data_IF_340997933143
#
_entry.id   IF_340997933143
#
_cell.length_a   1.000
_cell.length_b   1.000
_cell.length_c   1.000
_cell.angle_alpha   90.00
_cell.angle_beta   90.00
_cell.angle_gamma   90.00
#
_symmetry.space_group_name_H-M   'P 1'
#
loop_
_entity.id
_entity.type
_entity.pdbx_description
1 polymer ?
#
# COMPACT_ATOMS: atom_id res chain seq x y z
N UNK A 1 11.13 15.92 -17.00
CA UNK A 1 9.50 16.56 -17.15
C UNK A 1 8.24 16.19 -16.10
N UNK A 2 7.58 16.77 -15.52
CA UNK A 2 6.60 16.67 -14.32
C UNK A 2 5.57 17.23 -14.82
N UNK A 3 4.07 16.62 -15.06
CA UNK A 3 2.78 17.17 -15.65
C UNK A 3 2.18 17.30 -14.14
N UNK A 4 2.01 18.46 -13.73
CA UNK A 4 0.72 18.24 -12.48
C UNK A 4 -0.46 18.45 -13.02
N UNK A 5 -1.52 17.60 -12.80
CA UNK A 5 -3.24 17.95 -13.28
C UNK A 5 -3.58 18.08 -12.28
N UNK A 6 -4.40 19.26 -12.11
CA UNK A 6 -5.31 19.45 -10.89
C UNK A 6 -6.63 19.52 -11.30
N UNK A 7 -7.61 18.43 -10.25
CA UNK A 7 -9.03 18.01 -10.87
C UNK A 7 -9.50 19.01 -9.51
N UNK A 8 -10.41 19.48 -10.66
CA UNK A 8 -11.28 20.63 -9.77
C UNK A 8 -12.25 20.21 -8.23
N UNK A 9 -12.59 18.64 -8.26
CA UNK A 9 -13.54 18.13 -7.59
C UNK A 9 -12.69 17.10 -6.43
N UNK A 10 -13.58 17.54 -5.21
CA UNK A 10 -13.11 17.21 -3.73
C UNK A 10 -12.09 17.57 -3.16
N UNK A 11 -11.48 16.77 -1.89
CA UNK A 11 -10.52 17.45 -1.07
C UNK A 11 -8.79 17.30 -1.59
N UNK A 12 -8.21 18.57 -1.31
CA UNK A 12 -6.81 18.55 -2.29
C UNK A 12 -6.06 17.31 -2.21
N UNK A 13 -5.81 16.63 -3.81
CA UNK A 13 -5.08 15.42 -3.48
C UNK A 13 -4.50 15.69 -5.45
N UNK A 14 -2.87 14.77 -4.78
CA UNK A 14 -2.04 14.81 -6.01
C UNK A 14 -1.85 13.78 -6.54
N UNK A 15 -2.07 13.29 -7.73
CA UNK A 15 -1.22 11.63 -8.24
C UNK A 15 0.00 12.27 -9.19
N UNK A 16 0.95 11.45 -8.67
CA UNK A 16 2.22 11.67 -8.86
C UNK A 16 2.89 10.53 -9.96
N UNK A 17 3.00 10.32 -10.82
CA UNK A 17 3.56 9.54 -11.44
C UNK A 17 4.95 10.16 -11.91
N UNK A 18 6.15 9.53 -11.60
CA UNK A 18 7.38 9.29 -11.52
C UNK A 18 8.18 8.32 -12.35
N UNK A 19 8.30 8.90 -13.61
CA UNK A 19 9.49 7.86 -14.65
C UNK A 19 10.51 8.30 -14.10
N UNK A 20 11.70 7.27 -13.39
CA UNK A 20 12.96 6.98 -13.13
C UNK A 20 13.80 6.81 -14.56
N UNK A 21 14.87 7.74 -14.38
CA UNK A 21 16.08 7.44 -15.30
C UNK A 21 16.56 5.61 -15.58
N UNK A 22 16.84 5.33 -16.64
CA UNK A 22 17.00 3.86 -16.52
C UNK A 22 18.18 3.48 -15.71
N UNK A 23 19.37 4.16 -15.67
CA UNK A 23 20.02 3.73 -14.65
C UNK A 23 19.46 4.08 -13.28
N UNK A 24 18.51 4.25 -12.80
CA UNK A 24 17.62 4.51 -11.73
C UNK A 24 16.71 3.63 -11.30
N UNK A 25 16.08 2.44 -12.55
CA UNK A 25 15.30 1.75 -12.19
C UNK A 25 15.52 0.68 -11.30
N UNK A 26 14.49 0.28 -10.50
CA UNK A 26 14.83 -0.54 -9.61
C UNK A 26 14.25 -1.93 -10.38
N UNK A 27 15.17 -2.09 -11.12
CA UNK A 27 14.37 -3.90 -12.67
C UNK A 27 13.53 -5.13 -11.66
N UNK A 28 15.24 -5.57 -10.47
CA UNK A 28 14.67 -6.19 -9.57
C UNK A 28 13.35 -6.23 -8.83
N UNK A 29 12.98 -7.89 -8.56
CA UNK A 29 12.28 -7.74 -7.33
C UNK A 29 12.89 -7.54 -5.95
N UNK A 30 14.13 -7.71 -5.54
CA UNK A 30 14.44 -6.94 -4.43
C UNK A 30 14.67 -5.49 -4.46
N UNK A 31 14.88 -4.93 -5.96
CA UNK A 31 15.36 -3.47 -5.19
C UNK A 31 13.86 -2.47 -4.95
N UNK A 32 12.73 -3.19 -5.78
CA UNK A 32 11.25 -3.04 -5.32
C UNK A 32 11.18 -3.13 -3.53
N UNK A 33 11.61 -4.43 -3.44
CA UNK A 33 11.19 -4.67 -1.58
C UNK A 33 12.02 -3.60 -0.91
N UNK A 34 12.72 -3.31 -1.58
CA UNK A 34 14.26 -2.05 -0.87
C UNK A 34 13.52 -0.62 -0.50
N UNK A 35 12.11 -0.61 -1.48
CA UNK A 35 11.36 1.03 -1.43
C UNK A 35 9.58 1.24 -1.28
N UNK A 36 9.58 -0.25 -1.79
CA UNK A 36 8.13 -0.62 -1.17
C UNK A 36 7.63 -1.51 0.02
N UNK A 37 6.94 -1.47 0.48
CA UNK A 37 6.25 -2.18 1.62
C UNK A 37 4.72 -2.67 1.46
N UNK A 38 4.32 -3.55 1.89
CA UNK A 38 3.06 -3.95 1.70
C UNK A 38 2.41 -4.72 3.07
N UNK A 39 3.38 -4.30 4.10
CA UNK A 39 3.49 -4.67 5.57
C UNK A 39 3.08 -3.72 6.13
N UNK A 40 2.47 -4.25 7.68
CA UNK A 40 1.63 -3.60 8.76
C UNK A 40 3.50 -3.81 9.47
N UNK A 41 4.20 -2.70 9.80
CA UNK A 41 5.48 -2.06 10.64
C UNK A 41 4.94 -3.16 12.28
N UNK A 42 5.98 -2.74 12.68
CA UNK A 42 5.65 -3.38 14.44
C UNK A 42 5.65 -1.81 14.79
N UNK A 43 4.21 -2.39 16.13
CA UNK A 43 4.10 -0.44 16.61
C UNK A 43 4.94 -0.22 17.61
N UNK A 44 6.02 -1.39 18.08
CA UNK A 44 6.77 -1.26 19.23
C UNK A 44 8.07 -0.39 18.40
N UNK A 45 8.43 -1.20 17.11
CA UNK A 45 9.62 -0.31 16.17
C UNK A 45 9.32 0.79 15.93
N UNK A 46 8.33 0.82 15.01
CA UNK A 46 7.98 2.26 14.38
C UNK A 46 6.26 2.53 14.15
N UNK A 47 6.15 3.14 15.72
CA UNK A 47 4.75 3.57 16.23
C UNK A 47 4.16 4.54 15.22
N UNK A 48 5.15 5.20 14.48
CA UNK A 48 4.70 6.63 13.54
C UNK A 48 4.31 5.77 12.24
N UNK A 49 4.91 5.11 11.78
CA UNK A 49 4.98 4.31 10.27
C UNK A 49 3.65 3.50 10.62
N UNK A 50 3.35 2.78 11.97
CA UNK A 50 2.32 1.89 12.28
C UNK A 50 1.11 2.72 11.79
N UNK A 51 1.06 3.90 12.66
CA UNK A 51 -0.34 4.55 12.66
C UNK A 51 -0.34 5.14 10.95
N UNK A 52 0.78 5.38 10.74
CA UNK A 52 0.14 6.17 9.00
C UNK A 52 -0.46 4.97 8.34
N UNK A 53 0.12 4.08 8.26
CA UNK A 53 0.11 2.44 7.72
C UNK A 53 -1.51 2.13 7.83
N UNK A 54 -1.81 2.21 9.39
CA UNK A 54 -3.17 2.05 9.82
C UNK A 54 -4.20 3.29 8.84
N UNK A 55 -3.93 3.98 8.95
CA UNK A 55 -4.88 5.47 9.02
C UNK A 55 -4.79 5.75 7.04
N UNK A 56 -4.10 4.93 6.23
CA UNK A 56 -3.60 5.62 4.95
C UNK A 56 -3.47 4.45 3.74
N UNK A 57 -2.86 3.61 4.76
CA UNK A 57 -2.39 2.68 3.61
C UNK A 57 -2.85 1.30 3.78
N UNK A 58 -4.16 1.19 4.44
CA UNK A 58 -5.00 -0.38 4.75
C UNK A 58 -5.74 -0.18 3.76
N UNK A 59 -6.40 -0.78 2.69
CA UNK A 59 -8.08 -1.27 2.04
C UNK A 59 -8.69 -1.16 3.02
N UNK A 60 -9.55 -0.90 2.97
CA UNK A 60 -11.13 -1.36 3.98
C UNK A 60 -11.37 -2.21 4.02
N UNK A 61 -11.69 -2.62 5.13
CA UNK A 61 -12.73 -4.12 4.76
C UNK A 61 -13.76 -4.25 3.82
N UNK A 62 -13.54 -5.81 3.34
CA UNK A 62 -13.89 -5.96 1.85
C UNK A 62 -14.01 -7.42 1.87
N UNK A 63 -15.10 -7.82 1.03
CA UNK A 63 -15.35 -9.48 1.14
C UNK A 63 -16.37 -9.72 1.80
N UNK A 64 -16.04 -11.45 2.80
CA UNK A 64 -17.23 -11.85 3.50
C UNK A 64 -17.05 -10.67 4.69
N UNK A 65 -15.87 -10.51 4.86
CA UNK A 65 -15.93 -9.53 6.00
C UNK A 65 -16.99 -8.05 6.34
N UNK A 66 -17.01 -7.28 4.77
CA UNK A 66 -17.70 -6.26 4.77
C UNK A 66 -18.47 -6.36 3.21
N UNK A 67 -19.89 -7.26 2.93
CA UNK A 67 -20.22 -6.65 1.93
C UNK A 67 -20.42 -5.74 0.92
N UNK A 68 -21.13 -4.61 1.20
CA UNK A 68 -21.55 -3.50 1.39
C UNK A 68 -20.40 -2.21 0.92
N UNK A 69 -18.90 -3.01 1.15
CA UNK A 69 -17.89 -1.60 0.67
C UNK A 69 -18.25 -1.55 -0.72
N UNK A 70 -17.66 -0.34 -1.20
CA UNK A 70 -17.82 0.67 -2.11
C UNK A 70 -17.12 -0.40 -3.52
N UNK A 71 -16.34 -1.27 -3.00
CA UNK A 71 -15.20 -1.93 -3.81
C UNK A 71 -15.40 -2.90 -3.72
N UNK A 72 -16.90 -3.76 -3.64
CA UNK A 72 -17.75 -4.92 -3.75
C UNK A 72 -18.71 -4.57 -5.02
N UNK A 73 -18.11 -5.87 -6.06
CA UNK A 73 -18.85 -5.94 -7.66
C UNK A 73 -19.32 -7.27 -7.56
N UNK A 74 -20.38 -7.63 -7.85
CA UNK A 74 -20.39 -9.41 -8.13
C UNK A 74 -20.02 -10.16 -7.34
N UNK A 75 -19.88 -9.59 -5.59
CA UNK A 75 -19.88 -10.38 -4.47
C UNK A 75 -18.25 -10.79 -4.55
N UNK A 76 -17.24 -9.72 -5.45
CA UNK A 76 -15.93 -9.96 -5.20
C UNK A 76 -15.49 -8.63 -5.25
N UNK A 77 -13.96 -7.92 -4.91
CA UNK A 77 -13.53 -6.89 -4.10
C UNK A 77 -13.37 -6.80 -5.52
N UNK A 78 -13.38 -5.42 -6.25
CA UNK A 78 -12.88 -4.47 -7.59
C UNK A 78 -11.42 -4.30 -7.71
N UNK A 79 -10.37 -4.17 -6.60
CA UNK A 79 -9.25 -4.41 -6.36
C UNK A 79 -8.34 -5.79 -5.81
N UNK A 80 -9.13 -6.96 -5.66
CA UNK A 80 -9.00 -8.45 -5.47
C UNK A 80 -8.44 -8.44 -3.94
N UNK A 81 -8.81 -7.58 -3.22
CA UNK A 81 -8.75 -7.78 -1.64
C UNK A 81 -9.69 -9.18 -0.97
N UNK A 82 -9.45 -9.45 -0.14
CA UNK A 82 -7.71 -10.06 0.32
C UNK A 82 -7.32 -10.35 -0.59
N UNK A 83 -5.73 -10.09 -0.76
CA UNK A 83 -4.33 -10.13 -1.37
C UNK A 83 -3.86 -11.74 -1.09
N UNK A 84 -3.18 -12.31 -1.68
CA UNK A 84 -2.75 -13.48 -1.17
C UNK A 84 -1.46 -13.09 -0.39
N UNK A 85 -1.13 -13.85 0.61
CA UNK A 85 0.30 -14.21 1.05
C UNK A 85 1.29 -14.36 0.26
N UNK A 86 3.12 -13.82 0.15
CA UNK A 86 3.33 -13.85 -1.45
C UNK A 86 4.92 -13.83 -0.82
N UNK A 87 5.79 -14.97 -0.60
CA UNK A 87 7.03 -15.78 -0.26
C UNK A 87 7.73 -14.31 -0.45
N UNK A 88 7.60 -13.61 -1.99
CA UNK A 88 8.85 -13.23 -2.91
C UNK A 88 8.11 -12.41 -3.62
N UNK A 89 8.74 -10.74 -4.20
CA UNK A 89 7.89 -10.37 -5.54
C UNK A 89 8.40 -10.84 -6.84
N UNK A 90 7.10 -11.25 -7.09
CA UNK A 90 7.22 -11.69 -8.63
C UNK A 90 6.84 -10.44 -9.54
N UNK A 91 7.40 -10.49 -11.02
CA UNK A 91 7.22 -9.41 -12.00
C UNK A 91 6.44 -10.71 -12.57
N UNK A 92 5.22 -9.94 -13.54
CA UNK A 92 4.63 -10.39 -14.42
C UNK A 92 5.20 -10.30 -16.03
N UNK A 93 5.05 -10.49 -16.83
CA UNK A 93 5.24 -10.33 -18.44
C UNK A 93 5.14 -8.52 -18.87
N UNK A 94 4.63 -7.83 -17.99
CA UNK A 94 4.11 -6.92 -18.11
C UNK A 94 5.01 -5.88 -17.06
N UNK A 95 5.78 -6.51 -16.07
CA UNK A 95 6.63 -6.06 -15.16
C UNK A 95 5.87 -5.74 -14.01
N UNK A 96 4.46 -5.59 -14.20
CA UNK A 96 4.08 -5.51 -12.48
C UNK A 96 4.46 -5.89 -11.78
N UNK A 97 4.44 -5.77 -10.29
CA UNK A 97 4.99 -6.55 -8.97
C UNK A 97 3.62 -7.68 -8.47
N UNK A 98 3.51 -8.47 -8.29
CA UNK A 98 2.97 -9.07 -6.94
C UNK A 98 3.84 -9.35 -5.72
N UNK A 99 3.73 -8.01 -5.17
CA UNK A 99 4.83 -7.89 -3.88
C UNK A 99 4.72 -8.79 -2.97
N UNK A 100 6.06 -8.94 -2.32
CA UNK A 100 6.16 -9.92 -1.39
C UNK A 100 5.41 -9.65 0.10
N UNK A 101 4.61 -10.84 0.58
CA UNK A 101 3.40 -10.14 1.17
C UNK A 101 3.34 -11.05 2.49
N UNK A 102 4.30 -10.85 3.91
CA UNK A 102 4.61 -11.89 4.96
C UNK A 102 3.32 -12.40 5.28
N UNK A 103 2.74 -13.65 6.24
CA UNK A 103 2.28 -14.01 6.71
C UNK A 103 2.96 -13.63 8.20
N UNK A 104 2.80 -12.66 9.52
CA UNK A 104 4.01 -12.34 10.42
C UNK A 104 2.98 -12.28 11.48
N UNK A 105 2.07 -12.13 11.54
CA UNK A 105 0.98 -12.37 12.80
C UNK A 105 0.48 -11.33 12.81
N UNK A 106 0.96 -10.06 12.28
CA UNK A 106 0.65 -8.63 12.63
C UNK A 106 -0.76 -8.22 12.30
N UNK A 107 -1.58 -7.32 12.83
CA UNK A 107 -2.75 -7.22 12.14
C UNK A 107 -3.34 -5.81 13.10
N UNK A 108 -3.94 -5.28 12.63
CA UNK A 108 -5.33 -3.85 12.38
C UNK A 108 -6.14 -4.21 13.12
N UNK A 109 -6.81 -3.72 13.75
CA UNK A 109 -8.40 -3.42 14.23
C UNK A 109 -8.94 -2.29 12.98
N UNK A 110 -10.03 -2.65 12.27
CA UNK A 110 -10.31 -1.15 11.33
C UNK A 110 -11.63 -1.92 11.32
N UNK A 111 -12.53 -0.54 11.80
CA UNK A 111 -13.91 -0.60 12.19
C UNK A 111 -14.69 -2.08 13.13
N UNK A 112 -13.62 -2.68 13.72
CA UNK A 112 -13.93 -3.65 14.74
C UNK A 112 -13.61 -4.74 13.50
N UNK A 113 -13.48 -4.93 12.57
CA UNK A 113 -12.58 -5.97 11.84
C UNK A 113 -11.06 -5.95 12.19
N UNK A 114 -10.40 -7.60 12.01
CA UNK A 114 -9.27 -7.45 12.45
C UNK A 114 -8.81 -7.85 11.00
N UNK A 115 -7.76 -6.99 10.38
CA UNK A 115 -7.26 -7.43 9.30
C UNK A 115 -5.88 -7.51 9.21
N UNK A 116 -5.14 -8.23 8.55
CA UNK A 116 -3.45 -8.56 8.08
C UNK A 116 -2.88 -7.75 7.18
N UNK A 117 -1.77 -8.52 6.93
CA UNK A 117 -0.94 -7.52 5.57
C UNK A 117 -1.62 -8.09 4.84
N UNK A 118 -2.78 -8.76 4.25
CA UNK A 118 -3.69 -8.64 3.00
C UNK A 118 -4.47 -7.65 2.60
N UNK A 119 -4.51 -7.07 3.50
CA UNK A 119 -5.28 -6.02 3.18
C UNK A 119 -4.45 -4.43 2.74
N UNK A 120 -3.22 -4.84 3.01
CA UNK A 120 -1.85 -3.51 3.30
C UNK A 120 -2.00 -3.52 1.47
N UNK A 121 -2.48 -1.79 1.03
CA UNK A 121 -2.16 -0.54 -0.22
C UNK A 121 -0.49 -0.79 -0.59
N UNK A 122 0.44 -1.15 -1.25
CA UNK A 122 1.78 -0.67 -1.28
C UNK A 122 1.71 0.57 -1.07
N UNK A 123 3.22 0.55 -0.26
CA UNK A 123 3.50 1.95 -0.14
C UNK A 123 5.06 2.38 -0.01
N UNK A 124 5.31 3.41 0.04
CA UNK A 124 7.23 3.58 0.17
C UNK A 124 7.03 4.23 2.10
N UNK A 125 7.67 3.28 2.71
CA UNK A 125 7.85 4.16 4.23
C UNK A 125 8.36 5.38 4.10
N UNK A 126 9.83 5.86 3.64
CA UNK A 126 10.53 7.25 3.76
C UNK A 126 9.62 8.52 3.21
N UNK A 127 8.97 7.82 1.94
CA UNK A 127 7.75 8.78 1.36
C UNK A 127 6.43 9.20 2.01
N UNK A 128 6.07 7.89 3.05
CA UNK A 128 4.76 7.94 3.74
C UNK A 128 4.91 9.00 4.86
N UNK A 129 6.24 8.78 5.42
CA UNK A 129 6.64 9.78 6.43
C UNK A 129 6.83 11.33 6.46
N UNK A 130 7.28 11.35 4.88
CA UNK A 130 7.89 12.58 4.58
C UNK A 130 6.71 13.39 4.38
N UNK A 131 5.40 12.99 3.32
CA UNK A 131 4.41 13.63 2.89
C UNK A 131 3.36 13.42 4.10
N UNK A 132 3.42 12.81 5.17
CA UNK A 132 2.64 13.21 6.43
C UNK A 132 3.03 14.60 7.70
N UNK A 133 4.31 14.77 7.26
CA UNK A 133 4.74 16.15 7.81
C UNK A 133 5.82 15.80 9.17
N UNK A 134 6.27 14.47 8.85
CA UNK A 134 6.57 14.35 10.36
C UNK A 134 7.73 14.37 10.76
N UNK A 135 8.60 14.68 9.30
CA UNK A 135 9.86 15.18 9.42
C UNK A 135 9.55 16.47 9.88
N UNK A 136 10.53 16.97 10.96
CA UNK A 136 10.55 18.42 11.78
C UNK A 136 12.27 18.23 11.30
N UNK A 137 12.23 19.34 10.38
CA UNK A 137 14.01 19.71 10.66
C UNK A 137 14.36 20.76 12.13
#
# INVERSE_FOLDING_TARGET
MHTIEFQKRGLPHVHLFLFLHLDNKYPSSTDIDEIISVEIPSHEDDPELYRLVENHMIHGPCGILQPNSPCMKEGKCSHFYPKQFQPQTLLDSNGYPDYHRRNNGHSISKNGVIIDNRYVVPYNPKLLKKISGTYKY
#
